data_IF_432553090517
#
_entry.id   IF_432553090517
#
_cell.length_a   1.000
_cell.length_b   1.000
_cell.length_c   1.000
_cell.angle_alpha   90.00
_cell.angle_beta   90.00
_cell.angle_gamma   90.00
#
_symmetry.space_group_name_H-M   'P 1'
#
loop_
_entity.id
_entity.type
_entity.pdbx_description
1 polymer ?
#
# COMPACT_ATOMS: atom_id res chain seq x y z
N UNK A 1 10.17 16.33 -7.78
CA UNK A 1 9.47 16.77 -9.26
C UNK A 1 8.48 17.87 -9.21
N UNK A 2 8.50 18.83 -9.83
CA UNK A 2 7.86 19.91 -9.81
C UNK A 2 6.63 19.37 -10.63
N UNK A 3 5.58 19.12 -9.64
CA UNK A 3 3.97 18.81 -9.85
C UNK A 3 3.26 20.12 -10.76
N UNK A 4 3.72 20.71 -11.08
CA UNK A 4 3.54 21.43 -12.45
C UNK A 4 3.96 21.31 -13.89
N UNK A 5 5.38 20.93 -13.81
CA UNK A 5 5.71 20.76 -15.05
C UNK A 5 5.02 18.55 -15.54
N UNK A 6 4.89 18.00 -14.45
CA UNK A 6 4.11 16.69 -14.60
C UNK A 6 2.93 17.10 -14.88
N UNK A 7 2.40 17.73 -14.19
CA UNK A 7 0.54 18.31 -14.51
C UNK A 7 0.35 18.67 -16.10
N UNK A 8 1.42 19.70 -16.62
CA UNK A 8 1.47 20.42 -17.88
C UNK A 8 1.37 19.28 -18.72
N UNK A 9 2.15 18.38 -18.76
CA UNK A 9 2.69 17.20 -19.92
C UNK A 9 1.30 16.17 -19.53
N UNK A 10 0.64 15.82 -18.53
CA UNK A 10 -0.17 15.15 -18.82
C UNK A 10 -2.00 15.66 -19.15
N UNK A 11 -1.49 17.29 -19.43
CA UNK A 11 -2.79 17.99 -19.94
C UNK A 11 -2.64 18.14 -21.01
N UNK A 12 -1.16 18.14 -21.64
CA UNK A 12 -1.36 18.03 -22.92
C UNK A 12 -1.10 16.16 -23.51
N UNK A 13 -0.99 15.34 -22.82
CA UNK A 13 -1.04 14.14 -23.35
C UNK A 13 -2.65 13.52 -23.41
N UNK A 14 -3.40 13.58 -22.32
CA UNK A 14 -4.27 13.58 -22.00
C UNK A 14 -5.82 14.31 -22.43
N UNK A 15 -6.50 14.57 -23.06
CA UNK A 15 -7.88 15.53 -23.03
C UNK A 15 -8.89 15.29 -22.13
N UNK A 16 -8.69 13.98 -21.62
CA UNK A 16 -9.76 13.45 -20.23
C UNK A 16 -9.06 13.57 -19.07
N UNK A 17 -8.30 14.80 -18.71
CA UNK A 17 -7.56 14.87 -17.45
C UNK A 17 -8.19 15.87 -16.23
N UNK A 18 -8.34 15.50 -15.20
CA UNK A 18 -8.86 15.82 -13.84
C UNK A 18 -8.24 15.99 -12.94
N UNK A 19 -7.28 17.11 -12.15
CA UNK A 19 -7.03 17.14 -11.03
C UNK A 19 -8.20 16.92 -10.10
N UNK A 20 -7.74 16.11 -9.17
CA UNK A 20 -8.92 16.28 -7.73
C UNK A 20 -7.91 16.54 -6.71
N UNK A 21 -6.28 17.00 -6.73
CA UNK A 21 -6.11 17.16 -5.54
C UNK A 21 -4.40 17.33 -6.16
N UNK A 22 -3.98 18.73 -5.45
CA UNK A 22 -2.56 18.72 -5.92
C UNK A 22 -1.58 19.65 -4.69
N UNK A 23 -0.53 18.68 -4.22
CA UNK A 23 0.22 19.23 -3.19
C UNK A 23 1.36 19.43 -3.71
N UNK A 24 2.60 20.30 -2.66
CA UNK A 24 3.98 19.41 -3.21
C UNK A 24 4.58 18.36 -3.69
N UNK A 25 4.19 17.14 -3.31
CA UNK A 25 4.71 16.18 -3.21
C UNK A 25 3.58 14.80 -3.87
N UNK A 26 2.54 14.98 -4.23
CA UNK A 26 0.99 14.35 -4.53
C UNK A 26 0.30 15.28 -5.41
N UNK A 27 -0.06 14.66 -6.51
CA UNK A 27 -0.57 15.26 -7.42
C UNK A 27 -2.08 14.10 -8.01
N UNK A 28 -3.20 13.50 -7.51
CA UNK A 28 -4.25 12.86 -7.45
C UNK A 28 -5.22 13.55 -8.62
N UNK A 29 -5.66 12.00 -9.51
CA UNK A 29 -6.24 13.07 -10.73
C UNK A 29 -7.09 11.62 -11.19
N UNK A 30 -7.57 12.11 -12.17
CA UNK A 30 -8.82 10.97 -12.84
C UNK A 30 -7.92 11.55 -14.22
N UNK A 31 -8.24 10.25 -15.34
CA UNK A 31 -7.39 10.69 -16.73
C UNK A 31 -8.43 8.96 -17.04
N UNK A 32 -9.04 9.20 -18.26
CA UNK A 32 -9.98 8.41 -18.55
C UNK A 32 -10.84 8.22 -18.03
N UNK A 33 -11.21 9.12 -16.99
CA UNK A 33 -11.99 7.79 -15.73
C UNK A 33 -12.02 7.43 -14.73
N UNK A 34 -10.07 7.20 -15.10
CA UNK A 34 -9.38 6.32 -14.15
C UNK A 34 -9.12 6.74 -13.13
N UNK A 35 -8.75 6.58 -11.79
CA UNK A 35 -7.94 7.38 -10.28
C UNK A 35 -6.80 6.95 -10.68
N UNK A 36 -5.94 8.65 -10.96
CA UNK A 36 -4.66 8.06 -10.77
C UNK A 36 -3.53 8.79 -9.47
N UNK A 37 -2.94 8.37 -8.63
CA UNK A 37 -2.33 8.91 -7.80
C UNK A 37 -0.76 9.23 -8.04
N UNK A 38 -0.50 9.88 -8.54
CA UNK A 38 1.15 10.27 -8.57
C UNK A 38 1.21 11.11 -7.18
N UNK A 39 2.42 10.15 -6.39
CA UNK A 39 2.77 10.63 -5.19
C UNK A 39 4.53 10.25 -5.32
N UNK A 40 5.35 11.36 -4.98
CA UNK A 40 6.96 11.54 -4.87
C UNK A 40 6.94 10.44 -3.52
N UNK A 41 7.19 9.45 -3.65
CA UNK A 41 8.13 8.17 -2.52
C UNK A 41 9.10 8.94 -1.83
N UNK A 42 8.96 9.52 -0.44
CA UNK A 42 10.37 9.47 0.34
C UNK A 42 11.38 8.51 -0.04
N UNK A 43 10.97 7.13 0.62
CA UNK A 43 12.18 6.30 0.27
C UNK A 43 12.22 5.57 -0.53
N UNK A 44 13.55 5.23 -1.52
CA UNK A 44 13.69 4.09 -2.41
C UNK A 44 13.63 3.03 -2.50
N UNK A 45 13.45 2.72 -3.64
CA UNK A 45 12.85 0.75 -4.13
C UNK A 45 14.73 0.62 -3.73
N UNK A 46 14.05 -0.78 -3.03
CA UNK A 46 15.58 -1.37 -2.29
C UNK A 46 15.67 -2.50 -3.48
N UNK A 47 14.98 -3.32 -3.44
CA UNK A 47 15.02 -4.21 -4.64
C UNK A 47 14.17 -3.73 -5.89
N UNK A 48 15.27 -4.54 -6.99
CA UNK A 48 14.81 -4.48 -8.64
C UNK A 48 13.54 -4.55 -9.64
N UNK A 49 13.13 -2.79 -9.85
CA UNK A 49 11.48 -3.13 -10.41
C UNK A 49 11.36 -4.46 -11.34
N UNK A 50 10.25 -4.89 -11.56
CA UNK A 50 9.86 -6.21 -11.91
C UNK A 50 9.11 -5.34 -13.34
N UNK A 51 9.37 -5.85 -14.26
CA UNK A 51 8.41 -5.12 -15.84
C UNK A 51 7.53 -6.44 -16.37
N UNK A 52 6.10 -5.88 -16.44
CA UNK A 52 5.06 -6.82 -16.51
C UNK A 52 4.42 -6.24 -17.70
N UNK A 53 4.23 -6.55 -18.82
CA UNK A 53 3.01 -6.05 -20.04
C UNK A 53 3.72 -4.59 -20.34
N UNK A 54 5.29 -4.23 -20.23
CA UNK A 54 5.56 -2.86 -20.54
C UNK A 54 5.55 -2.36 -19.36
N UNK A 55 4.77 -2.20 -18.48
CA UNK A 55 4.95 -1.33 -16.94
C UNK A 55 5.53 -1.78 -16.22
N UNK A 56 6.80 -0.80 -15.29
CA UNK A 56 7.49 -1.08 -14.31
C UNK A 56 6.87 -1.00 -13.10
N UNK A 57 6.69 -1.89 -12.18
CA UNK A 57 5.92 -2.39 -11.34
C UNK A 57 7.58 -2.27 -10.04
N UNK A 58 7.19 -2.40 -9.38
CA UNK A 58 7.51 -2.25 -7.96
C UNK A 58 7.78 -3.50 -7.57
N UNK A 59 8.60 -4.00 -6.92
CA UNK A 59 9.04 -5.10 -6.46
C UNK A 59 8.24 -5.52 -4.76
N UNK A 60 7.41 -6.55 -4.97
CA UNK A 60 6.94 -6.78 -3.80
C UNK A 60 7.36 -6.33 -2.37
N UNK A 61 9.17 -7.17 -2.32
CA UNK A 61 9.62 -6.68 -1.34
C UNK A 61 9.63 -5.44 -1.28
N UNK A 62 9.71 -4.38 -2.02
CA UNK A 62 9.17 -3.16 -1.78
C UNK A 62 7.93 -2.75 -1.15
N UNK A 63 6.27 -3.26 -1.94
CA UNK A 63 5.53 -2.78 -1.36
C UNK A 63 5.06 -3.14 -0.39
N UNK A 64 5.81 -4.63 0.16
CA UNK A 64 5.22 -4.84 1.83
C UNK A 64 5.28 -4.04 2.91
N UNK A 65 6.79 -3.86 2.69
CA UNK A 65 6.92 -2.82 3.89
C UNK A 65 6.08 -1.48 3.78
N UNK A 66 5.59 -0.91 2.46
CA UNK A 66 4.71 0.53 2.48
C UNK A 66 3.47 -0.05 2.75
N UNK A 67 2.75 -1.61 2.76
CA UNK A 67 1.55 -1.84 3.11
C UNK A 67 1.50 -1.55 4.86
N UNK A 68 2.63 -1.81 5.47
CA UNK A 68 2.49 -2.22 6.87
C UNK A 68 2.89 -0.95 7.56
N UNK A 69 2.97 0.30 6.88
CA UNK A 69 3.11 1.54 7.10
C UNK A 69 1.78 2.35 7.04
N UNK A 70 1.23 1.43 5.98
CA UNK A 70 0.05 2.76 5.80
C UNK A 70 -0.93 1.77 6.97
N UNK A 71 -0.72 0.45 7.23
CA UNK A 71 -1.96 0.01 8.41
C UNK A 71 -1.36 0.89 10.00
N UNK A 72 0.14 1.23 10.30
CA UNK A 72 0.52 1.96 11.15
C UNK A 72 -0.40 3.22 10.94
N UNK A 73 -0.21 3.98 10.04
CA UNK A 73 -0.52 5.35 9.75
C UNK A 73 -1.87 5.20 9.66
N UNK A 74 -2.65 4.94 8.76
CA UNK A 74 -4.43 4.73 8.77
C UNK A 74 -5.17 3.79 8.98
N UNK A 75 -4.45 2.49 9.29
CA UNK A 75 -5.54 1.00 9.25
C UNK A 75 -6.44 1.03 8.62
N UNK A 76 -6.81 1.48 7.37
CA UNK A 76 -7.87 0.74 6.33
C UNK A 76 -8.56 -0.35 6.32
N UNK A 77 -9.50 -1.24 6.16
CA UNK A 77 -9.65 -2.25 5.70
C UNK A 77 -9.02 -2.71 4.45
N UNK A 78 -8.50 -2.23 3.24
CA UNK A 78 -8.17 -2.19 2.39
C UNK A 78 -7.07 -2.75 2.57
N UNK A 79 -5.68 -2.32 3.43
CA UNK A 79 -4.63 -2.49 3.43
C UNK A 79 -4.20 -3.73 4.63
N UNK A 80 -5.40 -4.06 5.46
CA UNK A 80 -5.47 -5.21 6.04
C UNK A 80 -5.46 -6.29 5.02
N UNK A 81 -6.64 -6.14 4.09
CA UNK A 81 -6.63 -7.25 2.79
C UNK A 81 -5.23 -7.19 2.30
N UNK A 82 -4.39 -6.12 1.86
CA UNK A 82 -3.30 -6.55 1.35
C UNK A 82 -2.29 -6.99 2.03
N UNK A 83 -1.93 -7.16 3.51
CA UNK A 83 -1.12 -8.07 4.48
C UNK A 83 -1.56 -9.58 4.37
N UNK A 84 -2.95 -9.53 4.17
CA UNK A 84 -3.41 -10.98 4.30
C UNK A 84 -3.17 -11.72 2.39
N UNK A 85 -2.95 -11.06 1.65
CA UNK A 85 -2.44 -11.49 0.65
C UNK A 85 -1.14 -11.68 0.57
N UNK A 86 -0.42 -10.55 1.76
CA UNK A 86 1.45 -10.84 1.92
C UNK A 86 1.55 -11.99 2.02
N UNK A 87 1.02 -12.20 3.33
CA UNK A 87 0.95 -13.41 3.87
C UNK A 87 0.75 -14.66 3.21
N UNK A 88 0.66 -14.78 2.10
CA UNK A 88 0.82 -15.88 1.37
C UNK A 88 2.30 -16.35 0.78
N UNK A 89 2.66 -15.28 0.05
CA UNK A 89 4.29 -14.85 -0.45
C UNK A 89 5.28 -14.93 1.11
N UNK A 90 5.23 -14.21 2.04
CA UNK A 90 6.10 -14.35 3.50
C UNK A 90 5.25 -14.34 4.26
N UNK A 91 6.15 -15.03 5.57
CA UNK A 91 6.32 -14.80 6.79
C UNK A 91 6.16 -13.80 7.97
N UNK A 92 5.07 -13.47 8.57
CA UNK A 92 5.23 -12.32 9.76
C UNK A 92 6.66 -11.69 9.81
N UNK A 93 7.17 -12.39 10.53
CA UNK A 93 8.99 -12.35 10.79
C UNK A 93 9.69 -11.64 9.49
N UNK A 94 9.22 -12.25 7.76
CA UNK A 94 10.08 -11.16 6.93
C UNK A 94 9.49 -9.96 6.86
N UNK A 95 8.32 -10.21 6.67
CA UNK A 95 7.38 -8.73 6.42
C UNK A 95 8.16 -8.14 7.39
N UNK A 96 8.65 -7.96 8.80
CA UNK A 96 9.02 -7.53 9.76
C UNK A 96 10.34 -7.00 9.50
N UNK A 97 11.33 -7.64 9.23
CA UNK A 97 12.36 -7.64 8.33
C UNK A 97 12.41 -6.96 7.56
N UNK A 98 11.80 -7.13 6.30
CA UNK A 98 11.43 -6.05 5.16
C UNK A 98 11.39 -4.24 5.71
N UNK A 99 9.79 -4.71 7.09
CA UNK A 99 9.95 -3.46 7.26
C UNK A 99 10.81 -2.42 7.86
N UNK A 100 11.29 -3.42 8.47
CA UNK A 100 12.83 -2.88 9.25
C UNK A 100 14.38 -2.25 8.72
N UNK A 101 14.16 -3.01 7.46
CA UNK A 101 15.20 -2.35 6.81
C UNK A 101 15.02 -1.25 6.21
N UNK A 102 13.68 -0.90 5.14
CA UNK A 102 12.90 0.42 4.70
C UNK A 102 13.25 1.43 5.69
N UNK A 103 12.99 1.37 6.74
CA UNK A 103 12.54 2.41 7.40
C UNK A 103 13.25 1.83 9.16
N UNK A 104 14.27 2.20 9.20
CA UNK A 104 15.46 2.41 10.15
C UNK A 104 14.96 2.90 11.24
N UNK A 105 14.28 3.53 11.32
CA UNK A 105 13.99 4.45 12.90
C UNK A 105 12.63 3.78 13.49
N UNK A 106 12.16 3.04 12.97
CA UNK A 106 10.44 2.75 13.39
C UNK A 106 10.71 1.73 14.40
N UNK A 107 10.13 1.08 15.37
CA UNK A 107 9.91 0.37 16.63
C UNK A 107 9.06 -0.58 15.95
N UNK A 108 9.16 -1.76 15.48
CA UNK A 108 8.61 -3.17 15.33
C UNK A 108 7.68 -3.23 16.34
N UNK A 109 7.25 -2.97 17.87
CA UNK A 109 6.41 -2.74 18.38
C UNK A 109 5.39 -1.89 17.90
N UNK A 110 5.22 -0.80 17.33
CA UNK A 110 4.36 -0.19 16.97
C UNK A 110 3.67 -0.90 15.80
N UNK A 111 4.35 -1.85 14.83
CA UNK A 111 3.51 -2.18 13.74
C UNK A 111 2.86 -3.45 14.28
N UNK A 112 3.88 -4.12 15.06
CA UNK A 112 2.58 -5.30 15.47
C UNK A 112 1.31 -4.80 16.15
N UNK A 113 1.30 -3.45 17.21
CA UNK A 113 0.15 -3.51 17.62
C UNK A 113 -0.66 -3.22 16.94
N UNK A 114 -0.28 -2.25 15.73
CA UNK A 114 -1.22 -1.73 14.53
C UNK A 114 -1.88 -2.94 13.62
N UNK A 115 -1.32 -3.49 13.25
CA UNK A 115 -1.73 -4.90 12.74
C UNK A 115 -2.68 -5.89 13.31
N UNK A 116 -2.33 -5.76 14.27
CA UNK A 116 -3.39 -6.25 15.58
C UNK A 116 -4.85 -5.23 15.50
N UNK A 117 -4.33 -4.75 15.33
CA UNK A 117 -5.44 -2.97 15.72
C UNK A 117 -6.80 -3.02 14.81
N UNK A 118 -8.10 -3.49 15.07
CA UNK A 118 -9.35 -4.07 13.48
C UNK A 118 -9.85 -2.69 14.02
N UNK A 119 -10.19 -2.14 14.57
CA UNK A 119 -11.00 -1.24 15.07
C UNK A 119 -11.68 -0.03 14.51
N UNK A 120 -10.89 0.57 13.78
CA UNK A 120 -10.84 1.45 12.73
C UNK A 120 -11.55 1.12 11.34
N UNK A 121 -11.04 -0.43 11.05
CA UNK A 121 -11.00 -0.42 9.95
C UNK A 121 -12.63 -1.26 10.30
N UNK A 122 -13.03 -1.68 11.30
CA UNK A 122 -14.26 -2.58 11.35
C UNK A 122 -15.53 -2.03 10.28
N UNK A 123 -15.64 -0.91 10.69
CA UNK A 123 -16.90 -0.13 9.72
C UNK A 123 -16.76 0.28 8.39
N UNK A 124 -15.48 -0.19 8.24
CA UNK A 124 -15.12 0.19 6.01
C UNK A 124 -15.84 -0.42 5.44
N UNK A 125 -16.38 -0.65 4.09
CA UNK A 125 -16.63 -1.07 3.24
C UNK A 125 -15.83 -2.48 2.81
N UNK A 126 -15.66 -3.63 2.44
CA UNK A 126 -15.09 -4.36 2.13
C UNK A 126 -14.03 -3.89 0.96
N UNK A 127 -13.24 -3.86 0.58
CA UNK A 127 -11.98 -3.72 -0.80
C UNK A 127 -12.82 -4.96 -1.42
N UNK A 128 -12.99 -4.64 -3.12
CA UNK A 128 -13.42 -5.65 -4.09
C UNK A 128 -11.98 -6.23 -3.73
N UNK A 129 -12.38 -8.00 -3.67
CA UNK A 129 -11.29 -8.98 -4.25
C UNK A 129 -12.38 -10.18 -5.11
N UNK A 130 -11.31 -10.62 -6.40
CA UNK A 130 -11.89 -11.62 -6.48
C UNK A 130 -12.24 -12.66 -6.13
N UNK A 131 -11.85 -13.58 -5.24
CA UNK A 131 -11.94 -14.40 -4.36
C UNK A 131 -13.09 -14.06 -3.58
N UNK A 132 -14.41 -14.18 -3.27
CA UNK A 132 -15.31 -13.81 -2.62
C UNK A 132 -15.39 -14.58 -1.33
N UNK A 133 -14.58 -15.74 -1.09
CA UNK A 133 -14.34 -16.95 -0.31
C UNK A 133 -13.24 -16.04 1.02
N UNK A 134 -12.94 -14.82 0.63
CA UNK A 134 -11.96 -14.25 1.45
C UNK A 134 -13.06 -13.38 2.44
N UNK A 135 -13.16 -13.23 3.78
CA UNK A 135 -14.07 -12.57 4.31
C UNK A 135 -13.31 -11.84 5.16
N UNK A 136 -13.13 -10.59 5.82
CA UNK A 136 -13.41 -9.53 6.79
C UNK A 136 -12.88 -10.56 8.15
N UNK A 137 -13.28 -11.28 8.52
CA UNK A 137 -13.14 -12.13 9.80
C UNK A 137 -12.08 -13.50 9.39
N UNK A 138 -11.71 -13.92 8.30
CA UNK A 138 -10.63 -14.98 7.87
C UNK A 138 -9.68 -13.70 8.10
N UNK A 139 -9.89 -12.62 6.81
CA UNK A 139 -8.41 -11.45 7.22
C UNK A 139 -8.16 -11.44 8.55
N UNK A 140 -8.47 -11.06 9.52
CA UNK A 140 -8.86 -10.71 10.95
C UNK A 140 -7.97 -12.30 11.60
N UNK A 141 -8.51 -13.25 11.51
CA UNK A 141 -8.10 -14.45 12.08
C UNK A 141 -6.60 -14.81 11.55
N UNK A 142 -6.53 -14.71 10.36
CA UNK A 142 -5.01 -15.06 9.90
C UNK A 142 -4.50 -14.13 10.41
N UNK A 143 -4.34 -12.75 10.46
CA UNK A 143 -3.55 -11.76 10.78
C UNK A 143 -3.57 -12.15 12.20
N UNK A 144 -3.85 -12.49 13.17
CA UNK A 144 -3.88 -12.39 14.76
C UNK A 144 -3.01 -13.49 15.31
N UNK A 145 -3.65 -14.99 13.72
CA UNK A 145 -2.68 -15.70 14.17
C UNK A 145 -1.58 -16.23 14.07
N UNK A 146 -0.89 -15.35 12.88
CA UNK A 146 0.56 -14.77 12.46
C UNK A 146 0.91 -14.34 13.79
N UNK A 147 0.48 -13.25 14.22
CA UNK A 147 0.35 -12.71 15.30
C UNK A 147 1.44 -13.23 16.63
N UNK A 148 0.62 -14.37 16.37
CA UNK A 148 0.53 -15.53 18.09
C UNK A 148 1.72 -16.74 18.11
N UNK A 149 2.30 -16.44 16.53
CA UNK A 149 3.36 -17.65 16.14
C UNK A 149 4.70 -16.35 16.73
N UNK A 150 5.11 -15.23 16.44
CA UNK A 150 5.84 -14.35 17.18
C UNK A 150 6.33 -14.91 18.40
#
# INVERSE_FOLDING_TARGET
>A
MESEYLQQQLENDFSDFTITLKRSNTLLASINKIKVDLIRFKYGFQYPTVIENGLRLANIKDIAPMKLDAITGRGKKKDFFDLYFLLKYFTLPELLDLYQAKYQHTTLFHVIRSINYFTEAENEANPFVFDKKITWEKVKATIANEIRKL
#
